data_IF_527395335423
#
_entry.id   IF_527395335423
#
_cell.length_a   1.000
_cell.length_b   1.000
_cell.length_c   1.000
_cell.angle_alpha   90.00
_cell.angle_beta   90.00
_cell.angle_gamma   90.00
#
_symmetry.space_group_name_H-M   'P 1'
#
loop_
_entity.id
_entity.type
_entity.pdbx_description
1 polymer ?
#
# COMPACT_ATOMS: atom_id res chain seq x y z
N UNK A 1 4.27 22.55 8.11
CA UNK A 1 3.28 23.52 8.20
C UNK A 1 2.62 22.93 9.70
N UNK A 2 2.42 24.55 10.04
CA UNK A 2 2.14 24.45 11.91
C UNK A 2 0.75 23.75 11.78
N UNK A 3 0.50 22.33 12.46
CA UNK A 3 -0.71 22.25 12.49
C UNK A 3 -1.56 23.39 13.31
N UNK A 4 -2.76 24.16 13.31
CA UNK A 4 -3.38 25.16 13.67
C UNK A 4 -4.54 24.25 14.63
N UNK A 5 -4.25 24.63 15.78
CA UNK A 5 -4.99 24.33 16.60
C UNK A 5 -6.11 24.86 16.57
N UNK A 6 -7.16 24.27 16.52
CA UNK A 6 -8.26 24.90 16.35
C UNK A 6 -8.84 25.33 18.06
N UNK A 7 -8.98 26.87 17.47
CA UNK A 7 -9.61 27.42 18.41
C UNK A 7 -10.58 26.72 19.35
N UNK A 8 -10.75 26.51 20.74
CA UNK A 8 -11.85 26.13 21.35
C UNK A 8 -12.90 27.03 21.46
N UNK A 9 -13.66 26.84 20.44
CA UNK A 9 -15.06 27.37 20.56
C UNK A 9 -15.71 27.78 22.31
N UNK A 10 -16.12 28.85 21.81
CA UNK A 10 -16.56 29.55 23.28
C UNK A 10 -17.97 28.48 23.42
N UNK A 11 -18.28 28.33 24.78
CA UNK A 11 -19.20 27.50 25.20
C UNK A 11 -20.10 28.76 25.28
N UNK A 12 -21.09 28.33 24.72
CA UNK A 12 -23.08 29.14 24.58
C UNK A 12 -22.98 30.39 26.15
N UNK A 13 -22.77 28.82 27.04
CA UNK A 13 -23.39 29.48 28.15
C UNK A 13 -22.36 29.68 29.20
N UNK A 14 -21.77 30.12 30.10
CA UNK A 14 -20.63 30.54 31.06
C UNK A 14 -21.18 29.43 32.23
N UNK A 15 -20.23 28.44 32.52
CA UNK A 15 -19.80 27.25 33.30
C UNK A 15 -19.48 27.48 34.52
N UNK A 16 -19.57 26.64 35.76
CA UNK A 16 -18.29 26.39 36.97
C UNK A 16 -17.38 25.18 36.04
N UNK A 17 -15.87 25.63 36.78
CA UNK A 17 -14.97 24.90 36.28
C UNK A 17 -15.02 23.48 36.98
N UNK A 18 -16.07 23.55 37.86
CA UNK A 18 -16.28 22.43 38.85
C UNK A 18 -17.74 22.13 38.33
N UNK A 19 -18.63 22.32 37.18
CA UNK A 19 -20.00 22.03 36.99
C UNK A 19 -19.87 20.03 37.06
N UNK A 20 -21.03 19.56 37.83
CA UNK A 20 -21.43 18.19 37.58
C UNK A 20 -21.79 17.82 35.93
N UNK A 21 -21.63 16.55 36.23
CA UNK A 21 -22.02 15.65 34.93
C UNK A 21 -24.03 16.27 35.08
N UNK A 22 -24.52 15.80 35.71
CA UNK A 22 -25.88 16.80 35.72
C UNK A 22 -26.23 18.36 35.23
N UNK A 23 -25.23 19.01 35.32
CA UNK A 23 -25.16 20.05 34.90
C UNK A 23 -25.04 20.10 33.27
N UNK A 24 -24.34 19.28 32.81
CA UNK A 24 -23.76 19.33 31.54
C UNK A 24 -25.11 18.58 30.81
N UNK A 25 -25.34 17.41 31.34
CA UNK A 25 -26.48 16.68 30.79
C UNK A 25 -27.53 17.18 30.38
N UNK A 26 -28.01 18.13 31.31
CA UNK A 26 -29.51 19.24 31.07
C UNK A 26 -29.37 19.83 29.91
N UNK A 27 -28.14 19.58 28.96
CA UNK A 27 -28.13 20.39 27.49
C UNK A 27 -27.41 19.55 26.81
N UNK A 28 -26.93 18.41 26.87
CA UNK A 28 -26.13 17.60 26.40
C UNK A 28 -26.57 16.01 26.38
N UNK A 29 -27.87 15.93 26.75
CA UNK A 29 -28.18 14.69 26.82
C UNK A 29 -28.45 13.30 25.86
N UNK A 30 -28.55 13.92 24.20
CA UNK A 30 -27.93 13.35 23.64
C UNK A 30 -26.52 12.49 23.32
N UNK A 31 -25.27 12.93 24.45
CA UNK A 31 -24.38 12.54 24.51
C UNK A 31 -24.20 11.01 25.20
N UNK A 32 -25.46 11.07 26.40
CA UNK A 32 -26.21 9.54 26.93
C UNK A 32 -26.84 8.95 26.45
N UNK A 33 -27.41 9.11 25.67
CA UNK A 33 -28.71 8.62 24.75
C UNK A 33 -28.42 7.60 24.04
N UNK A 34 -27.93 6.40 23.45
CA UNK A 34 -27.87 5.29 22.42
C UNK A 34 -27.79 3.67 22.64
N UNK A 35 -27.74 3.34 21.80
CA UNK A 35 -28.18 1.52 22.12
C UNK A 35 -26.53 1.46 22.87
N UNK A 36 -25.35 1.99 22.04
CA UNK A 36 -24.08 1.86 22.72
C UNK A 36 -23.76 3.11 23.28
N UNK A 37 -23.64 3.28 24.83
CA UNK A 37 -22.98 4.37 25.50
C UNK A 37 -21.39 3.94 26.06
N UNK A 38 -20.38 4.87 25.86
CA UNK A 38 -19.49 4.18 26.53
C UNK A 38 -19.23 4.23 28.08
N UNK A 39 -18.85 3.23 28.35
CA UNK A 39 -18.50 3.31 29.90
C UNK A 39 -18.08 4.31 30.62
N UNK A 40 -16.90 5.41 30.37
CA UNK A 40 -16.36 6.40 30.50
C UNK A 40 -17.63 7.68 30.88
N UNK A 41 -18.43 7.82 30.60
CA UNK A 41 -19.48 8.52 30.80
C UNK A 41 -20.14 8.22 32.23
N UNK A 42 -19.85 7.19 33.04
CA UNK A 42 -19.95 7.40 34.18
C UNK A 42 -19.24 7.92 35.19
N UNK A 43 -18.30 7.59 34.62
CA UNK A 43 -16.93 8.52 35.28
C UNK A 43 -17.19 10.37 35.58
N UNK A 44 -18.16 10.80 34.49
CA UNK A 44 -18.44 11.85 34.56
C UNK A 44 -17.41 12.51 33.53
N UNK A 45 -18.01 14.00 33.09
CA UNK A 45 -17.52 14.43 31.82
C UNK A 45 -16.40 15.09 32.07
N UNK A 46 -16.24 15.63 33.08
CA UNK A 46 -14.51 16.05 33.26
C UNK A 46 -13.46 15.40 33.33
N UNK A 47 -13.82 14.05 33.12
CA UNK A 47 -13.03 12.65 33.36
C UNK A 47 -12.44 13.12 32.25
N UNK A 48 -12.48 13.69 31.20
CA UNK A 48 -12.34 13.75 30.06
C UNK A 48 -12.15 15.16 29.15
N UNK A 49 -13.03 16.05 29.85
CA UNK A 49 -13.06 17.72 29.28
C UNK A 49 -12.73 18.36 30.58
N UNK A 50 -11.90 19.49 30.21
CA UNK A 50 -11.46 20.69 30.78
C UNK A 50 -12.23 21.66 30.69
N UNK A 51 -13.36 22.35 31.79
CA UNK A 51 -14.17 23.64 31.36
C UNK A 51 -13.11 24.59 32.21
N UNK A 52 -12.98 25.86 31.35
CA UNK A 52 -12.33 27.01 31.66
C UNK A 52 -13.27 27.97 31.24
N UNK A 53 -13.24 29.36 32.19
CA UNK A 53 -13.94 30.21 32.70
C UNK A 53 -13.03 31.48 32.48
N UNK A 54 -12.96 32.57 31.85
CA UNK A 54 -12.37 33.71 31.95
C UNK A 54 -13.29 34.93 31.33
N UNK A 55 -13.25 35.72 32.46
CA UNK A 55 -13.74 36.56 32.34
C UNK A 55 -15.41 36.07 31.56
N UNK A 56 -16.26 35.71 31.94
CA UNK A 56 -17.67 35.02 31.48
C UNK A 56 -17.87 34.21 30.51
N UNK A 57 -16.35 33.93 29.99
CA UNK A 57 -16.40 33.38 28.45
C UNK A 57 -15.47 32.23 28.81
N UNK A 58 -16.15 30.83 28.66
CA UNK A 58 -16.33 29.69 29.11
C UNK A 58 -15.40 28.58 27.75
N UNK A 59 -14.87 27.79 27.76
CA UNK A 59 -14.13 27.17 27.18
C UNK A 59 -14.00 25.74 27.75
N UNK A 60 -14.84 24.81 26.55
CA UNK A 60 -14.61 22.97 26.70
C UNK A 60 -13.63 22.23 25.98
N UNK A 61 -12.59 22.01 26.49
CA UNK A 61 -11.37 21.57 25.24
C UNK A 61 -11.42 19.91 26.26
N UNK A 62 -10.43 18.78 25.50
CA UNK A 62 -9.92 17.62 26.67
C UNK A 62 -8.76 18.45 26.93
N UNK A 63 -8.95 17.23 28.08
CA UNK A 63 -7.70 17.35 29.34
C UNK A 63 -6.16 17.00 28.51
N UNK A 64 -6.48 16.30 27.54
CA UNK A 64 -5.20 15.91 26.74
C UNK A 64 -5.04 16.88 25.51
N UNK A 65 -3.84 16.95 24.73
CA UNK A 65 -3.53 17.71 23.75
C UNK A 65 -4.31 17.20 22.33
N UNK A 66 -4.18 15.48 22.59
CA UNK A 66 -5.07 15.17 21.35
C UNK A 66 -5.79 14.12 21.86
N UNK A 67 -7.04 13.83 20.73
CA UNK A 67 -7.75 13.34 21.38
C UNK A 67 -7.80 11.48 21.42
N UNK A 68 -6.30 11.10 20.60
CA UNK A 68 -5.99 9.36 20.71
C UNK A 68 -4.71 9.59 22.15
N UNK A 69 -4.31 10.84 22.42
CA UNK A 69 -3.64 10.83 23.75
C UNK A 69 -4.56 10.61 24.94
N UNK A 70 -5.73 11.05 24.77
CA UNK A 70 -6.94 10.56 25.55
C UNK A 70 -7.62 9.62 25.61
N UNK A 71 -7.80 9.43 24.65
CA UNK A 71 -8.11 7.34 24.66
C UNK A 71 -7.39 6.21 25.22
N UNK A 72 -6.02 6.27 25.03
CA UNK A 72 -4.75 5.96 25.50
C UNK A 72 -4.27 5.68 27.25
N UNK A 73 -4.66 6.37 27.52
CA UNK A 73 -4.86 6.45 29.22
C UNK A 73 -5.75 4.82 29.85
N UNK A 74 -6.60 4.77 29.11
CA UNK A 74 -7.08 3.68 29.75
C UNK A 74 -7.17 2.87 28.15
N UNK A 75 -7.11 2.82 27.15
CA UNK A 75 -6.71 2.29 26.15
C UNK A 75 -5.41 1.78 25.79
N UNK A 76 -4.17 1.37 26.53
CA UNK A 76 -3.12 1.33 26.60
C UNK A 76 -2.89 0.57 25.51
N UNK A 77 -3.37 -0.73 25.65
CA UNK A 77 -3.70 -2.18 24.24
C UNK A 77 -3.72 -1.13 23.12
N UNK A 78 -4.09 -0.47 22.41
CA UNK A 78 -4.75 0.20 20.97
C UNK A 78 -2.95 1.07 20.88
N UNK A 79 -2.42 1.86 21.92
CA UNK A 79 -1.27 2.69 21.68
C UNK A 79 -0.36 2.04 20.11
N UNK A 80 -0.09 2.39 19.82
CA UNK A 80 0.39 2.34 18.13
C UNK A 80 2.40 2.31 18.88
N UNK A 81 2.27 2.90 19.58
CA UNK A 81 3.85 2.91 19.99
C UNK A 81 4.17 2.16 21.37
N UNK A 82 3.19 1.16 21.81
CA UNK A 82 3.55 -0.02 22.27
C UNK A 82 3.09 -1.00 21.73
N UNK A 83 2.97 -1.03 20.45
CA UNK A 83 2.60 -2.61 20.22
C UNK A 83 3.68 -3.19 18.61
N UNK A 84 4.01 -4.33 18.18
CA UNK A 84 4.91 -4.80 17.46
C UNK A 84 3.62 -5.57 16.99
N UNK A 85 3.69 -4.95 15.47
CA UNK A 85 2.64 -5.77 14.56
C UNK A 85 2.36 -4.96 13.47
N UNK A 86 1.15 -5.04 12.58
CA UNK A 86 0.52 -4.58 11.47
C UNK A 86 -0.30 -3.41 12.08
N UNK A 87 -0.44 -1.92 12.47
CA UNK A 87 -1.97 -1.61 12.63
C UNK A 87 -2.56 -1.12 11.23
N UNK A 88 -3.56 -1.02 11.32
CA UNK A 88 -4.59 -0.34 10.03
C UNK A 88 -4.22 1.27 10.61
N UNK A 89 -3.97 1.46 9.63
CA UNK A 89 -3.53 3.53 9.70
C UNK A 89 -4.40 4.26 10.33
N UNK A 90 -5.74 4.25 10.08
CA UNK A 90 -7.17 5.29 11.12
C UNK A 90 -6.61 4.88 12.08
N UNK A 91 -6.63 3.65 12.91
CA UNK A 91 -6.47 3.08 14.11
C UNK A 91 -5.56 3.60 15.10
N UNK A 92 -4.76 3.77 14.32
CA UNK A 92 -3.62 4.22 15.01
C UNK A 92 -3.17 5.91 15.60
N UNK A 93 -4.12 6.71 15.09
CA UNK A 93 -4.59 7.87 15.88
C UNK A 93 -5.44 8.86 15.88
N UNK A 94 -6.78 8.14 14.64
CA UNK A 94 -8.04 8.83 14.63
C UNK A 94 -9.22 8.25 15.00
N UNK A 95 -8.96 7.83 15.87
CA UNK A 95 -10.23 6.78 16.63
C UNK A 95 -11.35 7.57 16.49
N UNK A 96 -11.69 8.48 16.39
CA UNK A 96 -12.92 9.44 16.07
C UNK A 96 -13.36 9.68 14.66
N UNK A 97 -12.67 9.04 13.71
CA UNK A 97 -13.05 8.60 12.42
C UNK A 97 -13.99 7.53 12.72
N UNK A 98 -13.89 6.69 13.56
CA UNK A 98 -14.53 5.28 13.29
C UNK A 98 -15.73 5.16 14.38
N UNK A 99 -15.40 5.67 15.96
CA UNK A 99 -16.30 5.77 17.12
C UNK A 99 -16.54 7.01 17.17
N UNK A 100 -17.29 7.32 18.15
CA UNK A 100 -17.86 8.21 18.87
C UNK A 100 -17.72 8.22 20.23
N UNK A 101 -16.74 9.12 20.87
CA UNK A 101 -16.94 8.58 22.03
C UNK A 101 -17.62 9.09 22.94
N UNK A 102 -18.54 9.44 23.12
CA UNK A 102 -19.61 9.05 24.13
C UNK A 102 -20.58 8.18 23.45
N UNK A 103 -21.26 7.88 22.63
CA UNK A 103 -22.28 7.14 22.19
C UNK A 103 -22.70 6.99 20.83
N UNK A 104 -23.19 5.82 20.85
CA UNK A 104 -24.14 5.79 19.10
C UNK A 104 -25.15 4.56 19.24
N UNK A 105 -25.81 4.65 17.74
CA UNK A 105 -27.09 3.07 17.64
C UNK A 105 -25.75 2.27 17.40
N UNK A 106 -24.75 2.09 17.18
CA UNK A 106 -23.56 0.78 16.75
C UNK A 106 -23.08 0.31 17.98
N UNK A 107 -22.73 -1.23 17.74
CA UNK A 107 -22.01 -1.72 18.60
C UNK A 107 -21.08 -1.01 18.70
N UNK A 108 -19.79 -0.88 19.44
CA UNK A 108 -18.50 -0.52 19.92
C UNK A 108 -18.42 1.20 19.57
N UNK A 109 -19.51 1.52 19.85
CA UNK A 109 -20.14 2.91 19.91
C UNK A 109 -19.43 3.31 18.08
N UNK A 110 -19.32 2.61 17.34
CA UNK A 110 -18.64 2.76 16.05
C UNK A 110 -20.01 4.00 14.97
N UNK A 111 -19.77 4.36 14.69
CA UNK A 111 -20.28 5.70 13.66
C UNK A 111 -21.07 5.80 12.55
N UNK A 112 -20.71 4.36 12.14
CA UNK A 112 -21.63 3.75 11.22
C UNK A 112 -21.81 2.20 11.02
N UNK A 113 -22.58 1.30 11.26
CA UNK A 113 -22.44 0.01 10.98
C UNK A 113 -21.61 -1.09 10.52
N UNK A 114 -20.90 -1.37 10.56
CA UNK A 114 -19.78 -2.31 9.40
C UNK A 114 -20.15 -3.76 8.39
N UNK A 115 -22.09 -3.78 8.81
CA UNK A 115 -22.68 -4.14 7.50
C UNK A 115 -23.24 -3.45 6.59
N UNK A 116 -24.20 -3.71 5.74
CA UNK A 116 -24.92 -3.19 4.94
C UNK A 116 -24.93 -2.67 3.55
N UNK A 117 -25.90 -1.80 3.36
CA UNK A 117 -25.01 -1.19 1.86
C UNK A 117 -23.66 0.00 1.97
N UNK A 118 -23.53 0.28 0.89
CA UNK A 118 -22.47 0.61 0.65
C UNK A 118 -22.18 2.33 1.92
N UNK A 119 -23.40 3.52 1.46
CA UNK A 119 -23.48 4.61 1.84
C UNK A 119 -23.35 4.29 3.25
N UNK A 120 -23.98 3.32 4.48
CA UNK A 120 -24.41 3.16 5.12
C UNK A 120 -23.24 2.06 6.30
N UNK A 121 -22.17 1.63 5.24
CA UNK A 121 -20.87 0.74 5.99
C UNK A 121 -19.92 1.66 6.06
N UNK A 122 -19.51 1.77 7.77
CA UNK A 122 -18.08 2.39 8.43
C UNK A 122 -16.77 2.11 6.63
N UNK A 123 -16.70 0.55 6.51
CA UNK A 123 -15.22 0.50 5.95
C UNK A 123 -15.67 1.29 4.45
N UNK A 124 -16.84 0.60 4.18
CA UNK A 124 -16.79 1.01 2.62
C UNK A 124 -16.86 2.98 2.34
N UNK A 125 -16.95 3.44 3.51
CA UNK A 125 -16.81 5.42 3.45
C UNK A 125 -15.09 5.25 3.04
N UNK A 126 -14.34 4.26 3.03
CA UNK A 126 -13.32 4.57 2.56
C UNK A 126 -12.40 3.54 1.76
N UNK A 127 -13.13 2.60 1.70
CA UNK A 127 -12.53 1.08 0.97
C UNK A 127 -13.44 0.90 0.09
N UNK A 128 -13.56 0.89 -1.38
CA UNK A 128 -13.94 0.40 -2.18
C UNK A 128 -13.91 -1.18 -2.73
N UNK A 129 -15.37 -2.09 -2.64
CA UNK A 129 -14.69 -3.50 -2.42
C UNK A 129 -16.17 -3.84 -2.32
N UNK A 130 -16.90 -4.41 -3.62
CA UNK A 130 -17.95 -5.25 -3.56
C UNK A 130 -18.87 -4.13 -4.62
N UNK A 131 -18.42 -3.24 -4.64
CA UNK A 131 -19.41 -2.07 -5.36
C UNK A 131 -19.81 -2.32 -7.08
N UNK A 132 -18.61 -2.46 -7.93
CA UNK A 132 -18.50 -1.92 -9.01
C UNK A 132 -18.53 -3.60 -10.06
N UNK A 133 -18.98 -4.44 -9.29
CA UNK A 133 -19.02 -6.14 -9.92
C UNK A 133 -19.97 -6.17 -11.59
N UNK A 134 -18.90 -6.54 -12.14
CA UNK A 134 -19.30 -6.25 -13.66
C UNK A 134 -20.50 -7.90 -13.68
N UNK A 135 -21.84 -7.53 -14.77
CA UNK A 135 -22.52 -8.56 -14.66
C UNK A 135 -22.18 -9.59 -14.81
N UNK A 136 -21.26 -10.20 -15.12
CA UNK A 136 -20.38 -11.57 -15.64
C UNK A 136 -19.67 -11.87 -14.04
N UNK A 137 -19.35 -10.55 -13.62
CA UNK A 137 -18.31 -10.88 -12.44
C UNK A 137 -19.15 -12.02 -11.61
N UNK A 138 -18.35 -11.68 -10.19
CA UNK A 138 -19.01 -12.29 -8.86
C UNK A 138 -18.36 -11.77 -7.53
N UNK A 139 -19.28 -11.71 -6.27
CA UNK A 139 -19.17 -11.37 -5.46
C UNK A 139 -19.03 -12.24 -4.41
N UNK A 140 -18.53 -12.26 -3.38
CA UNK A 140 -18.31 -13.09 -2.61
C UNK A 140 -19.41 -13.19 -1.57
N UNK A 141 -20.51 -13.82 -1.23
CA UNK A 141 -21.70 -13.75 -0.28
C UNK A 141 -21.18 -13.66 1.10
N UNK A 142 -19.83 -13.83 1.71
CA UNK A 142 -19.83 -13.45 3.20
C UNK A 142 -19.87 -12.02 3.19
N UNK A 143 -19.39 -10.92 2.05
CA UNK A 143 -19.32 -9.37 2.63
C UNK A 143 -20.46 -8.97 3.14
N UNK A 144 -22.08 -9.87 3.00
CA UNK A 144 -22.99 -9.72 4.07
C UNK A 144 -22.81 -9.66 5.24
N UNK A 145 -22.19 -10.70 5.91
CA UNK A 145 -21.63 -10.86 7.42
C UNK A 145 -21.01 -9.89 8.00
N UNK A 146 -20.48 -9.22 7.38
CA UNK A 146 -19.78 -7.96 7.57
C UNK A 146 -18.06 -8.10 7.64
N UNK A 147 -17.20 -6.95 7.50
CA UNK A 147 -16.02 -7.14 6.90
C UNK A 147 -14.97 -7.95 8.41
N UNK A 148 -15.69 -7.61 9.41
CA UNK A 148 -15.24 -7.76 11.20
C UNK A 148 -14.97 -9.32 11.02
N UNK A 149 -16.12 -9.90 10.42
CA UNK A 149 -15.88 -11.65 9.90
C UNK A 149 -14.67 -12.33 9.83
N UNK A 150 -14.15 -11.53 8.83
CA UNK A 150 -12.93 -11.84 8.01
C UNK A 150 -11.45 -10.94 8.59
N UNK A 151 -11.87 -9.83 9.06
CA UNK A 151 -10.63 -8.76 9.18
C UNK A 151 -10.75 -8.81 11.00
N UNK A 152 -9.38 -8.01 11.03
CA UNK A 152 -9.16 -7.66 12.41
C UNK A 152 -8.87 -5.89 11.96
N UNK A 153 -9.86 -5.41 12.79
CA UNK A 153 -10.09 -3.79 12.75
C UNK A 153 -8.58 -2.75 13.25
N UNK A 154 -8.00 -3.19 14.01
CA UNK A 154 -6.74 -2.33 14.83
C UNK A 154 -5.46 -2.95 14.81
N UNK A 155 -5.33 -4.11 15.00
CA UNK A 155 -3.75 -4.52 15.04
C UNK A 155 -3.59 -6.32 14.27
N UNK A 156 -2.52 -6.86 13.85
CA UNK A 156 -2.62 -7.89 13.57
C UNK A 156 -0.63 -8.51 14.52
N UNK A 157 -0.56 -9.27 14.46
CA UNK A 157 0.77 -9.97 14.50
C UNK A 157 2.25 -8.90 13.62
N UNK A 158 2.98 -9.20 14.27
CA UNK A 158 4.37 -8.49 13.50
C UNK A 158 5.14 -9.87 12.41
N UNK A 159 4.99 -10.99 12.49
CA UNK A 159 4.88 -11.71 11.71
C UNK A 159 4.82 -11.55 10.26
N UNK A 160 5.38 -12.14 9.27
CA UNK A 160 4.94 -12.33 7.36
C UNK A 160 4.17 -12.87 7.52
N UNK A 161 3.13 -12.68 7.19
CA UNK A 161 2.16 -13.84 6.74
C UNK A 161 0.54 -12.78 6.37
N UNK A 162 0.08 -13.44 5.39
CA UNK A 162 -0.75 -13.35 4.62
C UNK A 162 -2.26 -12.97 5.87
N UNK A 163 -2.04 -13.29 6.99
CA UNK A 163 -3.07 -12.93 7.80
C UNK A 163 -3.04 -11.44 8.47
N UNK A 164 -1.31 -11.15 8.90
CA UNK A 164 -1.04 -9.88 8.91
C UNK A 164 -1.08 -8.86 8.09
N UNK A 165 -0.72 -9.06 6.82
CA UNK A 165 -0.66 -8.15 5.70
C UNK A 165 -1.85 -7.88 5.27
N UNK A 166 -2.86 -8.92 5.42
CA UNK A 166 -4.06 -8.25 4.90
C UNK A 166 -5.06 -7.89 6.38
N UNK A 167 -4.90 -7.87 7.60
CA UNK A 167 -5.56 -7.68 8.88
C UNK A 167 -6.48 -9.27 9.04
N UNK A 168 -6.34 -10.04 8.74
CA UNK A 168 -7.36 -11.33 8.64
C UNK A 168 -7.48 -12.05 10.23
N UNK A 169 -8.92 -12.13 10.87
CA UNK A 169 -8.53 -13.17 11.73
C UNK A 169 -8.26 -14.34 12.15
N UNK A 170 -7.53 -15.12 10.91
CA UNK A 170 -6.56 -16.23 10.23
C UNK A 170 -6.30 -16.19 9.17
N UNK A 171 -5.12 -16.59 8.59
CA UNK A 171 -4.48 -16.96 7.55
C UNK A 171 -5.30 -18.08 6.51
N UNK A 172 -5.15 -17.74 5.10
CA UNK A 172 -5.62 -18.81 4.55
C UNK A 172 -4.45 -20.02 4.18
N UNK A 173 -5.27 -21.43 4.01
CA UNK A 173 -6.31 -21.39 4.07
C UNK A 173 -7.66 -21.61 4.99
N UNK A 174 -7.09 -21.79 6.35
CA UNK A 174 -7.85 -22.06 7.42
C UNK A 174 -9.06 -21.03 7.61
N UNK A 175 -9.17 -19.73 7.08
CA UNK A 175 -10.10 -19.12 6.98
C UNK A 175 -11.35 -18.84 6.33
N UNK A 176 -10.65 -19.80 4.89
CA UNK A 176 -11.82 -19.93 3.69
C UNK A 176 -12.22 -21.50 4.63
N UNK A 177 -11.30 -22.28 5.15
CA UNK A 177 -12.27 -23.88 5.29
C UNK A 177 -12.59 -23.65 6.32
N UNK A 178 -13.26 -22.61 6.86
CA UNK A 178 -14.01 -22.32 8.28
C UNK A 178 -15.50 -22.33 7.39
N UNK A 179 -15.71 -22.11 6.31
CA UNK A 179 -17.46 -22.84 6.12
C UNK A 179 -17.39 -23.04 4.53
N UNK A 180 -16.01 -23.16 3.99
CA UNK A 180 -15.92 -24.38 2.23
C UNK A 180 -15.18 -25.39 3.07
N UNK A 181 -16.12 -26.44 2.63
CA UNK A 181 -15.56 -27.89 3.29
C UNK A 181 -14.56 -28.33 1.79
N UNK A 182 -13.39 -28.57 1.79
CA UNK A 182 -12.33 -29.22 1.20
C UNK A 182 -12.68 -30.62 0.47
N UNK A 183 -13.46 -31.33 1.34
CA UNK A 183 -14.21 -32.53 1.05
C UNK A 183 -15.61 -32.55 0.28
N UNK A 184 -15.94 -31.21 -0.02
CA UNK A 184 -17.28 -31.01 -0.64
C UNK A 184 -17.05 -31.67 -2.29
N UNK A 185 -17.69 -31.91 -3.00
CA UNK A 185 -17.89 -32.94 -4.24
C UNK A 185 -17.95 -32.21 -5.17
N UNK A 186 -18.75 -30.90 -5.05
CA UNK A 186 -18.76 -29.83 -6.18
C UNK A 186 -17.37 -29.06 -5.70
N UNK A 187 -16.65 -28.67 -5.08
CA UNK A 187 -15.30 -27.73 -4.83
C UNK A 187 -13.96 -29.06 -5.55
N UNK A 188 -14.02 -30.09 -4.83
CA UNK A 188 -13.49 -31.40 -5.48
C UNK A 188 -13.49 -31.32 -7.26
N UNK A 189 -14.58 -31.62 -7.95
CA UNK A 189 -14.23 -31.36 -9.52
C UNK A 189 -14.26 -30.07 -9.71
N UNK A 190 -14.29 -28.98 -9.21
CA UNK A 190 -14.02 -27.87 -9.44
C UNK A 190 -12.35 -27.65 -9.55
N UNK A 191 -11.90 -28.36 -8.62
CA UNK A 191 -10.34 -28.45 -8.80
C UNK A 191 -9.88 -29.21 -8.91
N UNK A 192 -10.33 -30.36 -10.74
CA UNK A 192 -9.88 -31.06 -10.82
C UNK A 192 -9.29 -32.15 -9.75
N UNK A 193 -10.03 -33.08 -8.92
CA UNK A 193 -10.09 -33.78 -7.83
C UNK A 193 -8.35 -33.12 -7.78
N UNK A 194 -7.67 -32.38 -7.51
CA UNK A 194 -6.31 -32.34 -7.32
C UNK A 194 -6.55 -31.50 -5.60
N UNK A 195 -5.38 -31.79 -5.12
CA UNK A 195 -5.22 -31.57 -3.83
C UNK A 195 -4.91 -30.13 -3.41
N UNK A 196 -6.18 -29.67 -2.60
CA UNK A 196 -6.09 -28.15 -2.59
C UNK A 196 -6.15 -27.66 -1.25
N UNK A 197 -6.52 -27.98 0.14
CA UNK A 197 -7.23 -28.26 1.42
C UNK A 197 -5.72 -27.36 2.09
N UNK A 198 -4.33 -27.18 1.64
CA UNK A 198 -3.43 -26.95 1.92
C UNK A 198 -2.77 -25.72 1.13
N UNK A 199 -3.92 -25.48 -0.03
CA UNK A 199 -3.21 -24.40 -1.03
C UNK A 199 -3.74 -23.00 -0.39
N UNK A 200 -3.13 -21.65 -0.44
CA UNK A 200 -3.18 -20.74 -0.31
C UNK A 200 -4.38 -20.11 -1.67
N UNK A 201 -5.50 -19.95 -1.10
CA UNK A 201 -6.58 -19.94 -1.76
C UNK A 201 -6.67 -18.55 -2.82
N UNK A 202 -6.13 -17.34 -1.58
CA UNK A 202 -6.08 -16.18 -2.22
C UNK A 202 -4.80 -15.87 -3.58
N UNK A 203 -4.07 -17.02 -3.96
CA UNK A 203 -3.05 -16.88 -5.06
C UNK A 203 -4.14 -17.24 -6.61
N UNK A 204 -5.39 -17.61 -6.41
CA UNK A 204 -5.89 -17.83 -7.62
C UNK A 204 -7.77 -17.15 -7.65
N UNK A 205 -8.03 -17.04 -6.18
CA UNK A 205 -9.20 -15.88 -5.69
C UNK A 205 -8.97 -14.73 -5.08
N UNK A 206 -10.12 -14.00 -5.41
CA UNK A 206 -10.16 -12.73 -4.79
C UNK A 206 -11.60 -13.31 -4.01
N UNK A 207 -10.95 -12.99 -2.51
CA UNK A 207 -11.75 -13.08 -1.69
C UNK A 207 -13.04 -11.70 -1.62
N UNK A 208 -13.23 -10.92 -2.18
CA UNK A 208 -14.17 -9.86 -2.14
C UNK A 208 -15.22 -10.10 -3.31
N UNK A 209 -14.49 -9.78 -4.23
CA UNK A 209 -15.31 -9.74 -5.64
C UNK A 209 -14.31 -9.71 -7.12
N UNK A 210 -14.74 -10.26 -8.09
CA UNK A 210 -14.04 -10.19 -9.47
C UNK A 210 -15.05 -10.02 -10.30
N UNK A 211 -14.67 -9.79 -11.88
CA UNK A 211 -15.06 -9.61 -12.73
C UNK A 211 -14.68 -11.15 -13.46
N UNK A 212 -14.48 -11.90 -13.15
CA UNK A 212 -14.75 -13.02 -13.63
C UNK A 212 -15.32 -14.07 -11.91
N UNK A 213 -15.91 -15.29 -13.10
CA UNK A 213 -17.14 -16.14 -12.22
C UNK A 213 -15.98 -16.91 -11.08
N UNK A 214 -16.82 -17.18 -9.90
CA UNK A 214 -16.28 -18.16 -9.11
C UNK A 214 -14.93 -17.21 -8.21
N UNK A 215 -15.10 -16.02 -8.32
CA UNK A 215 -13.97 -15.16 -7.42
C UNK A 215 -12.24 -15.16 -8.17
N UNK A 216 -12.40 -15.84 -9.42
CA UNK A 216 -11.08 -16.09 -10.22
C UNK A 216 -10.59 -14.80 -10.26
N UNK A 217 -8.95 -14.94 -9.59
CA UNK A 217 -8.64 -13.62 -10.23
C UNK A 217 -8.08 -12.92 -11.63
N UNK A 218 -8.17 -11.95 -11.64
CA UNK A 218 -8.32 -10.91 -13.27
C UNK A 218 -7.19 -11.70 -14.40
N UNK A 219 -6.17 -12.14 -13.78
CA UNK A 219 -5.24 -12.54 -14.50
C UNK A 219 -4.82 -14.14 -14.76
N UNK A 220 -5.21 -14.71 -15.63
CA UNK A 220 -5.05 -15.86 -15.90
C UNK A 220 -4.14 -16.46 -16.99
N UNK A 221 -3.23 -17.53 -16.77
CA UNK A 221 -2.67 -18.18 -17.24
C UNK A 221 -3.44 -19.14 -18.16
N UNK A 222 -2.95 -18.83 -20.17
CA UNK A 222 -3.50 -19.54 -21.16
C UNK A 222 -4.03 -20.80 -21.19
N UNK A 223 -3.08 -21.32 -20.60
CA UNK A 223 -3.10 -22.92 -20.24
C UNK A 223 -4.35 -23.22 -19.40
N UNK A 224 -4.21 -22.55 -18.22
CA UNK A 224 -4.95 -22.40 -17.14
C UNK A 224 -6.48 -22.15 -17.60
N UNK A 225 -6.44 -20.98 -17.95
CA UNK A 225 -8.06 -20.25 -18.67
C UNK A 225 -8.51 -21.71 -19.84
N UNK A 226 -7.53 -22.30 -20.28
CA UNK A 226 -8.35 -23.27 -21.37
C UNK A 226 -8.29 -24.43 -20.82
N UNK A 227 -8.10 -24.55 -19.30
CA UNK A 227 -8.22 -26.23 -19.00
C UNK A 227 -7.40 -26.98 -19.14
N UNK A 228 -6.13 -27.11 -19.73
CA UNK A 228 -5.38 -27.62 -20.29
C UNK A 228 -4.39 -28.37 -19.34
N UNK A 229 -5.12 -28.79 -18.18
CA UNK A 229 -4.06 -28.81 -17.27
C UNK A 229 -2.89 -30.47 -16.93
N UNK A 230 -3.16 -31.25 -18.04
CA UNK A 230 -2.40 -31.81 -19.04
C UNK A 230 -1.14 -31.63 -19.38
N UNK A 231 -0.88 -30.29 -19.92
CA UNK A 231 0.41 -29.78 -20.33
C UNK A 231 1.46 -29.67 -19.17
N UNK A 232 0.62 -28.95 -18.23
CA UNK A 232 1.86 -28.90 -17.26
C UNK A 232 1.67 -30.39 -15.99
N UNK A 233 0.48 -31.15 -15.91
CA UNK A 233 0.31 -31.75 -14.58
C UNK A 233 -0.33 -33.15 -15.07
N UNK A 234 0.63 -34.48 -14.51
CA UNK A 234 0.14 -35.56 -14.69
C UNK A 234 -0.68 -35.88 -13.39
N UNK A 235 -1.53 -37.28 -13.55
CA UNK A 235 -2.34 -37.77 -12.59
C UNK A 235 -1.13 -37.45 -11.16
N UNK A 236 -2.33 -36.97 -9.72
CA UNK A 236 -2.12 -37.01 -8.65
C UNK A 236 -1.68 -38.04 -8.18
N UNK A 237 -0.45 -38.36 -7.58
CA UNK A 237 0.21 -39.60 -6.71
C UNK A 237 0.05 -39.36 -5.29
N UNK A 238 -0.16 -40.20 -4.35
CA UNK A 238 -0.28 -39.88 -3.15
C UNK A 238 -1.16 -38.77 -2.62
N UNK A 239 -2.10 -38.26 -2.70
CA UNK A 239 -2.29 -36.90 -2.69
C UNK A 239 -1.44 -35.71 -2.90
N UNK A 240 -0.52 -36.29 -3.84
CA UNK A 240 0.94 -35.18 -4.01
C UNK A 240 0.25 -34.72 -5.74
N UNK A 241 0.19 -33.43 -6.12
CA UNK A 241 0.55 -32.49 -7.56
C UNK A 241 2.04 -33.12 -7.67
N UNK A 242 1.45 -33.62 -9.20
CA UNK A 242 2.78 -34.07 -10.05
C UNK A 242 2.74 -33.58 -11.33
N UNK A 243 3.58 -32.89 -11.80
CA UNK A 243 4.17 -32.22 -12.76
C UNK A 243 4.98 -33.29 -14.05
N UNK A 244 4.19 -32.63 -14.97
CA UNK A 244 4.58 -33.52 -16.11
C UNK A 244 6.42 -33.61 -16.65
N UNK A 245 7.26 -32.75 -16.20
CA UNK A 245 8.55 -31.94 -15.94
C UNK A 245 9.18 -32.33 -14.36
N UNK A 246 10.23 -33.07 -14.12
CA UNK A 246 10.69 -32.49 -12.61
C UNK A 246 11.16 -31.78 -12.44
N UNK A 247 11.63 -30.55 -13.24
CA UNK A 247 12.43 -29.46 -13.41
C UNK A 247 11.12 -28.07 -13.49
N UNK A 248 10.58 -27.61 -12.76
CA UNK A 248 9.69 -26.63 -12.97
C UNK A 248 10.38 -25.60 -14.08
N UNK A 249 11.37 -25.13 -14.05
CA UNK A 249 12.53 -24.24 -14.80
C UNK A 249 11.86 -24.46 -16.61
N UNK A 250 12.47 -26.36 -16.41
CA UNK A 250 12.49 -27.00 -17.41
C UNK A 250 11.02 -26.99 -18.50
N UNK A 251 9.88 -26.76 -17.20
CA UNK A 251 8.79 -27.23 -17.82
C UNK A 251 8.34 -25.81 -18.13
N UNK A 252 8.77 -24.42 -17.51
CA UNK A 252 8.22 -23.30 -18.19
C UNK A 252 8.96 -22.78 -19.42
N UNK A 253 9.80 -23.03 -19.71
CA UNK A 253 10.75 -22.85 -20.91
C UNK A 253 10.68 -23.67 -22.01
N UNK A 254 9.99 -24.68 -22.08
CA UNK A 254 9.23 -25.20 -23.28
C UNK A 254 8.42 -24.92 -23.61
N UNK A 255 7.71 -23.47 -23.45
CA UNK A 255 6.99 -22.32 -24.42
C UNK A 255 7.44 -21.01 -23.58
N UNK A 256 8.24 -20.40 -23.15
CA UNK A 256 9.05 -19.33 -22.51
C UNK A 256 10.41 -19.73 -22.72
N UNK A 257 10.73 -19.81 -23.67
CA UNK A 257 12.27 -19.89 -24.62
C UNK A 257 12.84 -18.52 -24.57
N UNK A 258 11.80 -17.42 -25.26
CA UNK A 258 12.59 -16.17 -25.17
C UNK A 258 12.66 -15.65 -23.59
N UNK A 259 11.98 -15.79 -22.80
CA UNK A 259 12.48 -15.54 -21.15
C UNK A 259 13.89 -16.70 -20.85
N UNK A 260 14.12 -17.37 -21.30
CA UNK A 260 14.93 -18.21 -20.67
C UNK A 260 16.54 -17.66 -21.53
N UNK A 261 16.33 -17.24 -22.84
CA UNK A 261 17.11 -16.77 -23.64
C UNK A 261 17.83 -15.36 -23.04
N UNK A 262 16.82 -14.27 -22.86
CA UNK A 262 16.82 -13.19 -22.19
C UNK A 262 17.56 -13.21 -21.14
N UNK A 263 17.25 -14.35 -20.34
CA UNK A 263 17.99 -14.19 -18.52
C UNK A 263 19.30 -15.07 -19.06
N UNK A 264 19.74 -15.61 -20.10
CA UNK A 264 20.89 -16.10 -20.47
C UNK A 264 21.87 -15.10 -20.57
N UNK A 265 21.55 -14.25 -21.85
CA UNK A 265 22.09 -13.71 -22.46
C UNK A 265 22.25 -12.00 -21.83
N UNK A 266 21.89 -11.59 -20.77
CA UNK A 266 21.74 -10.73 -19.74
C UNK A 266 23.30 -10.15 -19.12
N UNK A 267 23.41 -8.82 -19.76
CA UNK A 267 24.77 -8.59 -19.29
C UNK A 267 24.85 -8.75 -17.53
N UNK A 268 23.47 -7.99 -16.99
CA UNK A 268 23.42 -7.94 -15.64
C UNK A 268 22.44 -8.96 -15.36
N UNK A 269 22.64 -9.85 -14.94
CA UNK A 269 21.68 -11.40 -14.41
C UNK A 269 21.31 -10.53 -12.97
N UNK A 270 19.89 -11.17 -12.93
CA UNK A 270 19.26 -11.35 -11.53
C UNK A 270 19.01 -12.66 -10.98
N UNK A 271 19.61 -12.99 -9.79
CA UNK A 271 19.86 -14.23 -9.18
C UNK A 271 19.05 -14.96 -9.15
N UNK A 272 17.80 -13.81 -8.59
CA UNK A 272 16.48 -14.22 -8.13
C UNK A 272 15.87 -15.09 -10.06
N UNK A 273 16.47 -14.78 -11.15
CA UNK A 273 15.39 -15.21 -12.31
C UNK A 273 16.30 -16.77 -12.79
N UNK A 274 17.18 -16.98 -11.87
CA UNK A 274 18.16 -18.38 -12.20
C UNK A 274 17.14 -19.37 -12.01
N UNK A 275 16.82 -18.78 -10.87
CA UNK A 275 16.29 -20.02 -9.57
C UNK A 275 14.66 -20.71 -10.25
N UNK A 276 13.82 -21.05 -9.50
CA UNK A 276 12.44 -21.64 -10.10
C UNK A 276 11.27 -20.43 -10.46
N UNK A 277 10.99 -20.67 -11.52
CA UNK A 277 10.13 -19.25 -12.05
C UNK A 277 8.44 -19.20 -11.02
N UNK A 278 8.32 -19.86 -10.35
CA UNK A 278 7.39 -20.60 -9.54
C UNK A 278 7.85 -19.85 -7.65
N UNK A 279 9.46 -19.17 -7.64
CA UNK A 279 9.41 -18.41 -6.61
C UNK A 279 8.91 -16.85 -7.26
N UNK A 280 8.92 -16.35 -7.82
CA UNK A 280 7.91 -15.07 -8.22
C UNK A 280 6.44 -14.90 -8.96
N UNK A 281 6.05 -16.35 -9.81
CA UNK A 281 5.14 -16.05 -10.58
C UNK A 281 4.30 -17.41 -9.82
N UNK A 282 2.88 -17.36 -10.19
CA UNK A 282 1.67 -17.99 -9.98
C UNK A 282 1.11 -18.45 -11.42
N UNK A 283 2.03 -19.43 -12.21
CA UNK A 283 1.67 -20.41 -12.92
C UNK A 283 -0.03 -20.45 -13.59
N UNK A 284 -1.13 -20.35 -12.55
CA UNK A 284 -2.43 -20.23 -12.56
C UNK A 284 -3.37 -18.79 -13.05
N UNK A 285 -2.96 -18.06 -12.11
CA UNK A 285 -3.96 -16.67 -12.02
C UNK A 285 -3.00 -15.89 -10.85
N UNK A 286 -3.36 -14.71 -11.03
CA UNK A 286 -3.35 -13.61 -9.98
C UNK A 286 -3.81 -12.56 -10.33
N UNK A 287 -3.65 -11.48 -9.19
CA UNK A 287 -4.25 -10.18 -9.32
C UNK A 287 -3.59 -9.42 -10.08
N UNK A 288 -2.61 -9.34 -10.74
CA UNK A 288 -1.66 -8.67 -10.94
C UNK A 288 -0.56 -9.10 -12.48
N UNK A 289 -0.94 -8.69 -13.59
CA UNK A 289 -0.36 -8.84 -14.72
C UNK A 289 1.28 -9.43 -14.71
N UNK A 290 1.65 -10.66 -16.05
CA UNK A 290 2.72 -10.95 -15.62
C UNK A 290 2.56 -12.03 -14.42
N UNK A 291 1.37 -12.08 -13.49
CA UNK A 291 1.12 -13.47 -13.11
C UNK A 291 1.90 -13.39 -11.72
N UNK A 292 2.37 -12.67 -10.90
CA UNK A 292 3.61 -13.16 -9.68
C UNK A 292 2.30 -13.25 -8.54
N UNK A 293 3.19 -13.23 -7.74
CA UNK A 293 2.54 -14.15 -6.48
C UNK A 293 1.79 -13.63 -5.39
N UNK A 294 2.24 -12.49 -5.29
CA UNK A 294 1.80 -11.13 -4.61
C UNK A 294 1.56 -9.56 -5.71
N UNK A 295 1.51 -8.87 -4.91
CA UNK A 295 1.85 -7.16 -5.58
C UNK A 295 3.16 -6.83 -5.76
N UNK A 296 3.00 -6.44 -6.83
CA UNK A 296 4.31 -5.98 -7.59
C UNK A 296 5.51 -5.25 -6.53
N UNK A 297 5.69 -4.97 -5.27
CA UNK A 297 6.22 -4.60 -4.44
C UNK A 297 6.60 -4.98 -3.85
N UNK A 298 5.76 -6.18 -3.22
CA UNK A 298 6.35 -7.14 -2.11
C UNK A 298 6.72 -8.46 -2.40
N UNK A 299 6.86 -8.50 -3.88
CA UNK A 299 7.09 -9.80 -4.33
C UNK A 299 8.61 -9.40 -4.13
N UNK A 300 9.06 -8.46 -4.09
CA UNK A 300 10.80 -8.10 -4.53
C UNK A 300 10.99 -7.99 -3.57
N UNK A 301 10.37 -7.37 -2.27
CA UNK A 301 10.83 -6.95 -1.38
C UNK A 301 10.57 -8.05 0.28
N UNK A 302 10.44 -9.41 -0.24
CA UNK A 302 10.87 -10.77 0.31
C UNK A 302 12.02 -11.22 0.77
N UNK A 303 12.64 -10.54 -0.62
CA UNK A 303 14.42 -10.75 -0.92
C UNK A 303 15.20 -9.34 -0.65
N UNK A 304 14.46 -8.52 -0.90
CA UNK A 304 15.86 -6.61 -0.55
C UNK A 304 15.15 -6.30 0.05
N UNK A 305 15.33 -6.55 1.67
CA UNK A 305 15.50 -6.32 2.86
C UNK A 305 15.84 -4.80 3.00
N UNK A 306 16.81 -4.74 2.46
CA UNK A 306 17.58 -2.70 2.45
C UNK A 306 16.49 -1.65 2.34
N UNK A 307 15.85 -2.43 0.79
CA UNK A 307 15.16 -1.57 0.39
C UNK A 307 13.69 -1.13 0.98
N UNK A 308 13.47 -2.72 1.81
CA UNK A 308 11.79 -3.15 2.67
C UNK A 308 12.07 -1.71 3.91
N UNK A 309 13.63 -1.57 4.31
CA UNK A 309 13.58 -1.14 5.47
C UNK A 309 13.78 0.78 5.45
N UNK A 310 13.79 0.99 3.98
CA UNK A 310 13.56 2.24 2.86
C UNK A 310 11.98 2.94 3.98
N UNK A 311 11.24 1.72 3.38
CA UNK A 311 9.70 1.91 3.16
C UNK A 311 9.55 2.66 5.09
N UNK A 312 10.38 2.27 6.03
CA UNK A 312 9.81 3.07 7.30
C UNK A 312 10.43 4.70 7.12
N UNK A 313 11.15 5.34 5.76
CA UNK A 313 11.05 6.46 5.86
C UNK A 313 9.89 7.58 5.54
N UNK A 314 9.92 8.60 5.98
CA UNK A 314 8.58 9.32 5.88
C UNK A 314 8.55 9.85 4.31
N UNK A 315 9.42 9.98 3.65
CA UNK A 315 8.93 10.51 2.37
C UNK A 315 9.77 9.49 1.03
N UNK A 316 8.83 8.69 0.28
CA UNK A 316 8.90 7.91 -0.33
C UNK A 316 8.65 8.32 -1.78
N UNK A 317 9.58 7.81 -3.29
CA UNK A 317 9.12 7.74 -4.74
C UNK A 317 8.24 6.77 -4.60
N UNK A 318 6.78 7.43 -5.17
CA UNK A 318 5.53 6.67 -5.27
C UNK A 318 5.55 5.28 -6.27
N UNK A 319 6.50 5.61 -7.25
CA UNK A 319 6.48 4.37 -8.22
C UNK A 319 7.14 3.21 -7.52
N UNK A 320 7.71 3.42 -6.39
CA UNK A 320 8.94 2.26 -6.04
C UNK A 320 8.05 1.57 -5.11
N UNK A 321 6.92 2.16 -4.30
CA UNK A 321 6.11 1.60 -3.01
C UNK A 321 4.68 1.51 -3.57
N UNK A 322 3.97 2.00 -4.67
CA UNK A 322 3.35 2.20 -4.83
C UNK A 322 2.69 1.09 -6.44
N UNK A 323 3.12 1.72 -7.31
CA UNK A 323 3.42 0.94 -8.98
C UNK A 323 4.42 0.09 -8.63
N UNK A 324 4.76 -0.83 -8.01
CA UNK A 324 6.17 -1.50 -8.51
C UNK A 324 7.53 -1.38 -8.73
N UNK A 325 8.64 -2.05 -8.29
CA UNK A 325 10.04 -2.06 -8.62
C UNK A 325 10.12 -2.11 -10.25
N UNK A 326 9.24 -2.79 -10.59
CA UNK A 326 9.29 -3.07 -12.54
C UNK A 326 9.31 -1.57 -12.84
N UNK A 327 8.63 -0.85 -12.46
CA UNK A 327 8.67 0.49 -13.55
C UNK A 327 9.95 0.99 -13.84
N UNK A 328 11.33 1.03 -12.84
CA UNK A 328 12.55 0.90 -13.33
C UNK A 328 13.00 0.04 -13.34
N UNK A 329 13.18 -1.38 -13.09
CA UNK A 329 14.19 -2.14 -13.01
C UNK A 329 13.21 -3.52 -14.01
N UNK A 330 14.16 -4.32 -14.27
CA UNK A 330 14.33 -5.54 -15.30
C UNK A 330 14.20 -6.56 -14.13
N UNK A 331 13.07 -7.13 -13.96
CA UNK A 331 13.20 -8.53 -12.94
C UNK A 331 13.89 -9.99 -13.71
N UNK A 332 13.78 -9.94 -15.02
CA UNK A 332 14.50 -11.26 -15.51
C UNK A 332 16.12 -10.73 -15.78
N UNK A 333 17.04 -10.40 -15.93
CA UNK A 333 17.88 -9.65 -15.96
C UNK A 333 17.85 -8.43 -17.39
N UNK A 334 18.97 -7.82 -17.58
CA UNK A 334 19.09 -6.28 -18.46
C UNK A 334 20.75 -6.20 -18.91
N UNK A 335 21.01 -5.07 -19.24
CA UNK A 335 21.84 -4.77 -20.15
C UNK A 335 22.98 -3.69 -19.05
N UNK A 336 21.87 -3.40 -18.22
CA UNK A 336 22.17 -1.92 -16.93
C UNK A 336 22.77 -2.39 -15.80
N UNK A 337 23.50 -1.54 -14.99
CA UNK A 337 23.56 -1.93 -13.77
C UNK A 337 22.50 -1.53 -12.56
N UNK A 338 22.22 -2.58 -11.59
CA UNK A 338 20.88 -2.31 -10.66
C UNK A 338 19.84 -2.79 -11.86
N UNK A 339 19.80 -3.52 -12.88
CA UNK A 339 19.33 -4.23 -13.74
C UNK A 339 18.18 -3.04 -14.03
N UNK A 340 18.53 -1.69 -14.42
CA UNK A 340 17.94 -0.35 -14.88
C UNK A 340 17.44 -0.77 -16.62
N UNK A 341 16.09 -0.40 -16.70
CA UNK A 341 15.80 0.14 -17.85
C UNK A 341 16.14 0.57 -19.03
N UNK A 342 16.94 1.87 -17.94
CA UNK A 342 17.82 2.91 -18.91
C UNK A 342 19.03 3.10 -17.54
N UNK A 343 19.80 3.12 -18.30
CA UNK A 343 21.47 2.92 -17.74
C UNK A 343 21.45 4.49 -17.06
N UNK A 344 21.21 5.24 -18.07
CA UNK A 344 21.50 6.90 -17.78
C UNK A 344 20.85 7.65 -16.79
N UNK A 345 20.76 7.97 -15.41
CA UNK A 345 20.04 7.87 -14.12
C UNK A 345 19.11 9.02 -14.88
N UNK A 346 19.62 10.28 -15.61
CA UNK A 346 19.28 11.73 -15.76
C UNK A 346 17.40 11.21 -16.84
N UNK A 347 18.05 10.47 -18.27
CA UNK A 347 17.03 9.92 -19.06
C UNK A 347 16.02 8.92 -18.34
N UNK A 348 16.11 8.25 -17.11
CA UNK A 348 15.51 7.09 -16.32
C UNK A 348 14.31 8.01 -15.64
N UNK A 349 15.29 9.19 -15.40
CA UNK A 349 14.04 10.07 -14.11
C UNK A 349 13.32 11.08 -15.03
N UNK A 350 14.30 11.63 -16.45
CA UNK A 350 13.07 12.76 -17.49
C UNK A 350 12.05 12.06 -18.18
N UNK A 351 11.99 10.60 -18.01
CA UNK A 351 10.79 9.94 -18.62
C UNK A 351 9.52 10.00 -17.87
N UNK A 352 9.43 10.40 -17.03
CA UNK A 352 8.60 11.02 -15.94
C UNK A 352 8.42 12.36 -15.92
N UNK A 353 9.92 12.91 -15.55
CA UNK A 353 10.40 14.32 -14.91
C UNK A 353 10.70 15.42 -15.71
N UNK A 354 10.74 14.95 -16.89
CA UNK A 354 10.95 15.66 -18.23
C UNK A 354 9.80 16.49 -18.54
N UNK A 355 10.28 18.02 -19.36
CA UNK A 355 9.04 18.92 -19.63
C UNK A 355 8.89 18.11 -21.11
N UNK A 356 9.13 17.22 -21.69
CA UNK A 356 8.91 17.08 -22.50
C UNK A 356 8.79 15.62 -22.69
N UNK A 357 8.53 14.72 -21.69
CA UNK A 357 7.76 13.49 -21.19
C UNK A 357 6.59 13.44 -21.77
N UNK A 358 6.56 12.39 -22.41
CA UNK A 358 4.95 12.26 -23.57
C UNK A 358 4.54 10.63 -23.48
N UNK A 359 3.90 10.69 -22.23
CA UNK A 359 3.09 9.59 -22.13
C UNK A 359 2.28 9.14 -23.38
N UNK A 360 2.07 7.95 -24.08
CA UNK A 360 1.17 7.77 -24.67
C UNK A 360 -0.26 6.84 -23.93
N UNK A 361 -1.74 7.86 -24.14
CA UNK A 361 -2.31 7.41 -23.87
C UNK A 361 -3.26 5.97 -23.87
N UNK A 362 -3.82 5.26 -23.41
CA UNK A 362 -4.58 4.45 -23.72
C UNK A 362 -5.73 4.35 -23.10
N UNK A 363 -6.74 5.42 -23.80
CA UNK A 363 -7.80 6.02 -23.41
C UNK A 363 -8.48 4.73 -23.15
N UNK A 364 -8.71 3.80 -23.75
CA UNK A 364 -9.73 2.09 -23.41
C UNK A 364 -9.97 2.09 -22.08
N UNK A 365 -7.97 2.45 -21.67
CA UNK A 365 -8.26 1.14 -20.38
C UNK A 365 -7.61 2.17 -19.00
N UNK A 366 -7.47 3.83 -19.63
CA UNK A 366 -7.51 4.48 -18.54
C UNK A 366 -5.78 4.67 -17.62
N UNK A 367 -5.34 4.32 -18.75
CA UNK A 367 -3.62 3.74 -18.84
C UNK A 367 -2.50 5.14 -19.55
N UNK A 368 -1.48 5.17 -19.33
CA UNK A 368 -0.55 5.74 -19.86
C UNK A 368 0.38 4.94 -20.18
N UNK A 369 0.95 4.79 -21.34
CA UNK A 369 2.60 3.97 -21.19
C UNK A 369 3.65 4.61 -21.41
N UNK A 370 4.89 4.53 -20.65
CA UNK A 370 6.16 5.14 -20.80
C UNK A 370 7.26 4.44 -21.20
N UNK A 371 8.52 4.46 -21.47
CA UNK A 371 9.46 3.51 -21.96
C UNK A 371 8.93 3.05 -23.63
N UNK A 372 8.69 3.48 -24.33
CA UNK A 372 8.32 3.16 -25.73
C UNK A 372 7.06 2.19 -25.34
N UNK A 373 6.26 2.11 -24.41
CA UNK A 373 5.51 1.58 -24.24
C UNK A 373 5.45 0.01 -23.34
N UNK A 374 6.80 -0.03 -22.66
CA UNK A 374 7.50 -1.40 -21.52
C UNK A 374 6.54 -1.13 -20.20
N UNK A 375 6.05 0.02 -20.24
CA UNK A 375 5.63 0.08 -19.42
C UNK A 375 4.08 0.87 -18.80
N UNK A 376 2.87 0.54 -17.92
CA UNK A 376 2.00 0.91 -18.07
C UNK A 376 1.37 1.49 -17.02
N UNK A 377 1.09 2.55 -16.72
CA UNK A 377 0.84 3.15 -15.66
C UNK A 377 -0.51 3.55 -15.29
N UNK A 378 -1.65 3.91 -14.37
CA UNK A 378 -2.69 4.65 -14.60
C UNK A 378 -2.32 6.29 -14.98
N UNK A 379 -3.58 6.67 -15.56
CA UNK A 379 -3.32 8.27 -16.09
C UNK A 379 -3.41 9.43 -15.11
N UNK A 380 -4.62 8.70 -14.11
CA UNK A 380 -4.81 9.79 -12.76
C UNK A 380 -3.21 9.46 -12.04
N UNK A 381 -2.58 8.71 -11.72
CA UNK A 381 -1.50 8.21 -11.19
C UNK A 381 -0.32 9.40 -11.87
N UNK A 382 -0.50 9.34 -13.41
CA UNK A 382 0.95 10.05 -13.96
C UNK A 382 0.23 11.85 -14.26
N UNK A 383 -0.77 11.83 -14.16
CA UNK A 383 -1.06 13.44 -13.57
C UNK A 383 -0.41 13.94 -12.68
N UNK A 384 -0.11 13.62 -11.78
CA UNK A 384 0.35 14.16 -10.11
C UNK A 384 1.99 14.22 -10.31
N UNK A 385 2.63 13.44 -11.47
CA UNK A 385 3.98 13.33 -11.11
C UNK A 385 4.71 14.62 -11.35
N UNK A 386 5.26 15.35 -10.65
CA UNK A 386 5.76 16.56 -11.17
C UNK A 386 7.06 16.56 -11.97
N UNK A 387 6.51 17.68 -13.01
CA UNK A 387 7.29 17.86 -14.11
C UNK A 387 8.57 19.42 -13.55
N UNK A 388 9.60 18.91 -14.21
CA UNK A 388 10.51 19.86 -14.04
C UNK A 388 10.90 21.13 -14.76
N UNK A 389 10.66 21.99 -14.29
CA UNK A 389 10.77 23.28 -15.14
C UNK A 389 11.94 23.69 -15.77
N UNK A 390 12.61 22.77 -16.88
CA UNK A 390 13.67 22.88 -17.18
C UNK A 390 13.45 23.30 -18.83
N UNK A 391 13.14 24.51 -19.08
CA UNK A 391 13.35 25.32 -19.93
C UNK A 391 14.28 26.23 -20.23
N UNK A 392 14.99 26.23 -21.43
CA UNK A 392 15.68 26.70 -22.45
C UNK A 392 17.18 26.69 -21.29
N UNK A 393 17.71 25.66 -21.31
CA UNK A 393 18.54 25.41 -20.26
C UNK A 393 18.90 26.30 -18.64
N UNK A 394 17.63 26.08 -18.57
CA UNK A 394 17.55 26.23 -17.14
C UNK A 394 17.63 25.17 -15.93
N UNK A 395 18.43 25.18 -15.29
CA UNK A 395 19.09 24.14 -14.66
C UNK A 395 18.07 23.73 -13.21
N UNK A 396 18.19 23.60 -11.85
CA UNK A 396 17.38 22.37 -11.29
C UNK A 396 18.32 22.46 -10.29
N UNK A 397 18.39 22.58 -8.93
CA UNK A 397 16.81 23.09 -8.28
C UNK A 397 16.74 24.77 -8.31
N UNK A 398 17.76 25.62 -9.01
CA UNK A 398 18.11 27.08 -9.23
C UNK A 398 18.34 27.44 -10.79
N UNK A 399 18.37 28.29 -10.74
CA UNK A 399 18.24 28.68 -12.38
C UNK A 399 19.88 28.23 -12.62
N UNK A 400 20.47 27.74 -13.93
CA UNK A 400 21.19 27.70 -14.59
C UNK A 400 22.44 26.35 -13.68
N UNK A 401 21.72 25.77 -12.60
CA UNK A 401 22.83 24.76 -12.10
C UNK A 401 22.33 23.70 -13.05
N UNK A 402 23.59 23.04 -12.88
CA UNK A 402 23.76 21.30 -14.20
C UNK A 402 22.89 20.62 -13.50
N UNK A 403 22.31 19.91 -13.66
CA UNK A 403 21.89 18.16 -14.14
C UNK A 403 22.56 17.29 -14.31
N UNK A 404 23.38 17.40 -15.83
CA UNK A 404 24.21 16.48 -15.75
C UNK A 404 25.52 16.92 -15.84
N UNK A 405 26.53 15.92 -16.29
CA UNK A 405 28.21 16.49 -15.89
C UNK A 405 28.43 17.69 -16.37
N UNK A 406 29.60 18.16 -15.45
CA UNK A 406 30.46 19.63 -15.92
C UNK A 406 31.63 19.00 -17.03
N UNK A 407 31.46 19.59 -18.03
CA UNK A 407 32.82 19.05 -18.92
C UNK A 407 34.14 19.77 -18.53
N UNK A 408 34.91 19.47 -18.44
CA UNK A 408 36.43 20.29 -18.12
C UNK A 408 36.33 21.60 -19.49
N UNK A 409 36.47 22.55 -19.31
CA UNK A 409 36.63 23.51 -20.06
C UNK A 409 37.75 23.83 -21.30
N UNK A 410 38.77 23.07 -20.84
CA UNK A 410 39.81 22.51 -21.59
C UNK A 410 40.12 21.45 -22.29
N UNK A 411 39.40 20.62 -21.93
CA UNK A 411 39.18 19.69 -22.41
C UNK A 411 37.87 18.67 -22.41
N UNK A 412 36.88 19.12 -23.08
CA UNK A 412 35.43 18.55 -23.85
C UNK A 412 35.45 17.05 -23.43
N UNK A 413 36.42 16.14 -23.82
CA UNK A 413 35.95 14.81 -23.72
C UNK A 413 36.44 14.11 -22.12
N UNK A 414 36.51 15.07 -20.96
CA UNK A 414 37.04 14.50 -19.60
C UNK A 414 35.79 15.13 -18.37
N UNK A 415 35.53 14.82 -17.71
CA UNK A 415 34.17 15.06 -16.67
C UNK A 415 34.92 15.95 -15.81
N UNK A 416 35.05 17.31 -15.54
CA UNK A 416 35.42 17.97 -14.48
C UNK A 416 34.24 17.71 -13.17
N UNK A 417 32.99 17.44 -13.06
CA UNK A 417 32.65 17.30 -12.32
C UNK A 417 31.10 16.55 -12.81
N UNK A 418 31.09 15.32 -11.98
CA UNK A 418 30.27 13.74 -12.12
C UNK A 418 28.65 14.62 -11.38
N UNK A 419 27.26 14.83 -11.90
CA UNK A 419 26.28 15.58 -11.26
C UNK A 419 25.34 14.26 -12.12
N UNK A 420 24.34 13.80 -11.92
CA UNK A 420 23.12 13.48 -12.26
C UNK A 420 21.89 13.17 -10.96
N UNK A 421 20.67 13.18 -11.98
CA UNK A 421 20.04 13.28 -10.71
C UNK A 421 19.56 12.47 -9.07
N UNK A 422 20.52 11.59 -9.01
CA UNK A 422 20.88 10.34 -8.00
C UNK A 422 22.24 11.19 -7.39
N UNK A 423 23.08 12.34 -7.37
CA UNK A 423 24.00 13.24 -6.95
C UNK A 423 23.35 13.57 -5.66
N UNK A 424 22.14 14.09 -5.95
CA UNK A 424 20.78 15.01 -5.09
C UNK A 424 19.91 13.98 -5.01
N UNK A 425 19.21 13.21 -5.24
CA UNK A 425 18.12 12.64 -4.89
C UNK A 425 18.11 10.57 -4.50
N UNK A 426 17.64 10.51 -3.43
CA UNK A 426 16.85 9.30 -3.18
C UNK A 426 16.06 8.48 -4.45
N UNK A 427 16.04 7.60 -5.27
CA UNK A 427 15.30 7.12 -6.05
C UNK A 427 13.86 6.42 -5.17
N UNK A 428 14.45 6.01 -4.04
CA UNK A 428 13.47 4.56 -3.37
C UNK A 428 12.41 5.79 -2.08
N UNK A 429 13.65 6.42 -0.80
CA UNK A 429 12.93 7.05 -0.33
C UNK A 429 14.13 7.80 0.49
N UNK A 430 13.64 8.89 1.03
CA UNK A 430 14.35 9.62 1.89
C UNK A 430 13.53 10.25 3.45
N UNK A 431 14.18 10.75 4.28
CA UNK A 431 13.72 11.48 5.19
C UNK A 431 13.14 12.75 4.93
N UNK A 432 14.35 13.05 4.41
CA UNK A 432 14.07 14.99 3.59
C UNK A 432 13.24 15.03 2.46
N UNK A 433 12.36 16.16 2.40
CA UNK A 433 11.24 16.47 1.62
C UNK A 433 12.51 16.63 0.05
N UNK A 434 11.26 16.09 -1.39
CA UNK A 434 12.15 15.71 -2.53
C UNK A 434 13.13 14.95 -2.47
N UNK A 435 13.02 13.62 -1.31
CA UNK A 435 13.96 12.93 -1.64
C UNK A 435 15.05 13.02 -1.88
N UNK A 436 15.97 14.28 -1.24
CA UNK A 436 16.86 14.53 -1.37
C UNK A 436 17.99 13.16 -0.18
N UNK A 437 19.21 13.13 -0.72
CA UNK A 437 20.23 11.77 -0.29
C UNK A 437 20.66 12.12 1.03
N UNK A 438 20.47 13.49 1.74
CA UNK A 438 21.33 13.56 2.65
C UNK A 438 20.34 14.37 3.85
N UNK A 439 20.45 13.70 4.77
CA UNK A 439 19.52 14.22 6.08
C UNK A 439 20.23 15.89 6.50
N UNK A 440 19.42 16.79 5.74
CA UNK A 440 19.74 18.16 6.33
C UNK A 440 18.82 19.02 6.93
N UNK A 441 18.99 19.87 7.98
CA UNK A 441 18.65 20.60 8.66
C UNK A 441 18.15 21.40 7.69
N UNK A 442 18.62 22.03 6.63
CA UNK A 442 17.91 22.92 5.72
C UNK A 442 18.55 22.98 4.43
N UNK A 443 18.01 23.44 3.30
CA UNK A 443 18.60 23.24 1.92
C UNK A 443 20.38 24.36 1.59
N UNK A 444 20.63 25.02 2.48
CA UNK A 444 21.74 25.71 2.46
C UNK A 444 22.89 24.81 2.91
N UNK A 445 22.45 23.93 4.20
CA UNK A 445 23.34 22.54 4.44
C UNK A 445 23.88 21.37 3.78
N UNK A 446 22.60 21.38 3.01
CA UNK A 446 22.82 20.22 2.01
C UNK A 446 23.23 20.98 0.77
N UNK A 447 23.77 22.33 -0.12
CA UNK A 447 24.40 22.82 -0.83
C UNK A 447 25.56 22.78 -1.08
N UNK A 448 25.81 23.13 0.72
CA UNK A 448 27.20 23.43 0.92
C UNK A 448 28.22 21.89 0.89
N UNK A 449 27.41 21.07 0.86
CA UNK A 449 28.25 19.82 1.08
C UNK A 449 29.01 19.47 -0.63
N UNK A 450 28.77 20.78 -1.57
CA UNK A 450 29.71 21.02 -2.64
C UNK A 450 30.11 21.88 -2.55
N UNK A 451 29.42 22.96 -2.32
CA UNK A 451 29.91 24.39 -2.58
C UNK A 451 30.54 25.31 -1.08
N UNK A 452 31.76 24.95 -1.05
CA UNK A 452 32.27 24.92 0.05
C UNK A 452 32.51 26.76 0.53
N UNK A 453 32.05 27.53 0.05
CA UNK A 453 31.67 29.08 -0.22
C UNK A 453 30.43 29.33 0.54
N UNK A 454 29.68 28.72 0.84
CA UNK A 454 28.25 28.72 1.27
C UNK A 454 28.18 28.86 3.02
N UNK A 455 27.92 29.20 3.51
CA UNK A 455 27.61 29.34 5.18
C UNK A 455 26.66 27.49 5.55
N UNK A 456 27.59 27.70 6.73
CA UNK A 456 27.02 25.84 7.26
C UNK A 456 26.13 25.99 7.89
#
# INVERSE_FOLDING_TARGET
MFAGHAAAKEHPVPLDPKADAATCVGCHEDKTKGKAVHSAIAMGCLSCHEVRTVKNVTHVKLITTTSHALCYTCHADKNPDDIKGTIHPPAARDCIKCHDPHTSDNKYQLLKPESGDQKENLCLSCHKIGVNVPEKGSRHAALDMGCDACHVTHKTGAEPSTENQFHLTKGAPALCLDCHDAKDAALQKAHQNQPFATANCLQCHDPHESAAPKLMAKFTHPPFADKSCDMCHAPAKDGKVVLTQANVKDLCVTCHSDKAEQIEKAKVQHPGAAGDCTDCHNPHASAYPGLPKTDPVNICLSCHSDIADLAKKRVHHQPAFVQGCYVCHLGHGGDNEHLLRVGEPNKLCLECHGPDAKPQKLESEHLVTIFGGAVKLPENYFAKVPILPLKYNLGHPVDRHPIANVMDPNDMTKVKVAINCLTCHQPHASTEPGLLAKDQKNDSQFCASCHKSLPK
#
